data_IF_119127744654
#
_entry.id   IF_119127744654
#
_cell.length_a   1.000
_cell.length_b   1.000
_cell.length_c   1.000
_cell.angle_alpha   90.00
_cell.angle_beta   90.00
_cell.angle_gamma   90.00
#
_symmetry.space_group_name_H-M   'P 1'
#
loop_
_entity.id
_entity.type
_entity.pdbx_description
1 polymer ?
#
# COMPACT_ATOMS: atom_id res chain seq x y z
N UNK A 1 0.55 4.00 -12.63
CA UNK A 1 1.92 3.18 -12.37
C UNK A 1 1.70 3.57 -10.80
N UNK A 2 2.37 2.39 -10.24
CA UNK A 2 1.90 2.34 -8.77
C UNK A 2 2.52 3.06 -7.74
N UNK A 3 1.88 3.52 -6.83
CA UNK A 3 2.74 4.66 -5.70
C UNK A 3 4.17 4.06 -5.11
N UNK A 4 3.60 2.47 -4.69
CA UNK A 4 5.35 2.11 -4.30
C UNK A 4 6.44 2.32 -5.38
N UNK A 5 6.30 1.92 -6.45
CA UNK A 5 7.42 2.34 -7.33
C UNK A 5 7.78 3.44 -7.34
N UNK A 6 7.15 4.71 -6.64
CA UNK A 6 7.91 6.05 -6.54
C UNK A 6 8.52 6.06 -5.43
N UNK A 7 7.75 5.44 -4.43
CA UNK A 7 9.04 5.48 -3.37
C UNK A 7 9.78 4.47 -2.76
N UNK A 8 10.11 3.36 -3.71
CA UNK A 8 11.25 2.54 -4.20
C UNK A 8 12.34 3.44 -4.65
N UNK A 9 11.78 4.18 -6.06
CA UNK A 9 12.67 4.55 -6.97
C UNK A 9 13.12 5.83 -6.08
N UNK A 10 12.51 6.65 -5.02
CA UNK A 10 12.95 7.83 -4.45
C UNK A 10 14.11 7.89 -3.29
N UNK A 11 13.57 6.29 -2.62
CA UNK A 11 14.61 6.04 -1.72
C UNK A 11 16.47 5.22 -2.06
N UNK A 12 15.91 4.34 -3.19
CA UNK A 12 16.98 4.11 -3.98
C UNK A 12 17.89 5.10 -4.78
N UNK A 13 17.01 6.47 -5.08
CA UNK A 13 18.40 7.30 -5.31
C UNK A 13 18.83 8.45 -4.34
N UNK A 14 18.75 8.06 -3.21
CA UNK A 14 19.32 9.14 -2.34
C UNK A 14 18.39 10.34 -1.78
N UNK A 15 17.20 9.78 -1.66
CA UNK A 15 15.72 11.08 -1.21
C UNK A 15 15.04 9.92 -0.33
N UNK A 16 14.91 10.85 0.42
CA UNK A 16 13.31 10.50 1.68
C UNK A 16 12.49 11.60 1.58
N UNK A 17 11.20 11.34 1.70
CA UNK A 17 10.07 11.08 1.68
C UNK A 17 9.87 11.43 3.69
N UNK A 18 9.41 12.50 3.58
CA UNK A 18 9.20 13.62 4.42
C UNK A 18 7.41 13.94 5.22
N UNK A 19 7.27 13.80 4.18
CA UNK A 19 5.84 14.28 3.79
C UNK A 19 4.90 13.70 2.50
N UNK A 20 3.53 13.02 3.38
CA UNK A 20 2.73 12.17 2.35
C UNK A 20 1.13 12.74 2.42
N UNK A 21 0.75 12.74 1.46
CA UNK A 21 -0.69 13.12 1.65
C UNK A 21 -2.02 12.36 0.59
N UNK A 22 -3.11 12.74 0.99
CA UNK A 22 -3.69 11.53 -0.16
C UNK A 22 -5.47 12.43 -0.18
N UNK A 23 -5.80 12.29 -1.36
CA UNK A 23 -7.36 12.77 -1.41
C UNK A 23 -7.72 11.51 -2.63
N UNK A 24 -9.25 11.85 -2.16
CA UNK A 24 -10.22 10.82 -2.67
C UNK A 24 -11.40 12.11 -3.96
N UNK A 25 -10.86 11.70 -5.24
CA UNK A 25 -12.12 12.44 -5.88
C UNK A 25 -12.25 11.01 -7.06
N UNK A 26 -13.61 11.57 -7.12
CA UNK A 26 -14.58 10.21 -8.44
C UNK A 26 -14.07 9.06 -8.03
N UNK A 27 -14.25 8.80 -7.11
CA UNK A 27 -13.68 7.11 -6.48
C UNK A 27 -12.33 6.60 -6.61
N UNK A 28 -11.66 7.44 -6.99
CA UNK A 28 -10.21 7.31 -7.12
C UNK A 28 -9.14 7.75 -5.45
N UNK A 29 -8.04 7.73 -5.42
CA UNK A 29 -7.41 7.97 -4.97
C UNK A 29 -6.10 8.59 -5.32
N UNK A 30 -5.39 9.77 -5.01
CA UNK A 30 -4.11 10.48 -5.53
C UNK A 30 -3.24 10.33 -4.59
N UNK A 31 -2.11 10.78 -4.57
CA UNK A 31 -1.11 10.62 -3.47
C UNK A 31 -0.45 11.67 -3.97
N UNK A 32 0.19 12.30 -3.00
CA UNK A 32 1.08 13.68 -3.40
C UNK A 32 2.23 13.32 -1.79
N UNK A 33 3.31 12.84 -2.88
CA UNK A 33 4.91 12.58 -2.11
C UNK A 33 5.67 13.92 -1.93
N UNK A 34 5.74 14.64 -1.19
CA UNK A 34 7.45 15.79 -0.89
C UNK A 34 8.41 14.67 -0.21
N UNK A 35 9.47 15.05 -0.92
CA UNK A 35 10.97 14.40 -0.83
C UNK A 35 11.96 15.34 -0.85
N UNK A 36 13.06 14.85 -0.15
CA UNK A 36 14.37 15.86 0.21
C UNK A 36 15.52 15.30 -0.08
N UNK A 37 16.24 15.53 -0.64
CA UNK A 37 17.87 14.99 -0.65
C UNK A 37 18.52 14.47 0.78
N UNK A 38 18.79 13.15 0.73
CA UNK A 38 19.12 12.36 1.40
C UNK A 38 18.94 10.94 2.18
N UNK A 39 19.02 10.09 3.38
CA UNK A 39 18.56 8.91 3.33
C UNK A 39 18.08 8.61 4.70
N UNK A 40 16.94 7.73 4.24
CA UNK A 40 16.33 7.27 5.61
C UNK A 40 15.68 5.96 5.44
N UNK A 41 15.91 5.04 6.75
CA UNK A 41 15.05 3.70 6.51
C UNK A 41 13.81 3.10 6.68
N UNK A 42 13.21 2.69 5.76
CA UNK A 42 12.04 2.68 5.45
C UNK A 42 11.71 0.64 5.42
N UNK A 43 10.87 0.52 6.38
CA UNK A 43 10.07 -1.38 5.84
C UNK A 43 9.72 -1.24 5.02
N UNK A 44 9.91 -2.35 4.81
CA UNK A 44 8.93 -3.04 2.72
C UNK A 44 7.61 -2.42 3.05
N UNK A 45 6.98 -2.45 4.02
CA UNK A 45 5.32 -1.95 4.78
C UNK A 45 4.98 -0.52 4.30
N UNK A 46 6.07 0.06 4.87
CA UNK A 46 5.99 1.67 4.91
C UNK A 46 6.08 2.02 3.01
N UNK A 47 6.65 1.47 2.25
CA UNK A 47 7.21 1.34 0.99
C UNK A 47 5.99 1.45 0.23
N UNK A 48 5.15 0.26 0.63
CA UNK A 48 4.07 -0.79 0.03
C UNK A 48 2.39 0.56 0.55
N UNK A 49 2.45 0.69 1.33
CA UNK A 49 1.00 1.30 2.20
C UNK A 49 1.45 2.97 2.27
N UNK A 50 2.43 3.72 2.81
CA UNK A 50 2.88 4.58 3.00
C UNK A 50 3.79 4.80 4.73
N UNK A 51 4.21 5.63 4.55
CA UNK A 51 5.07 6.10 6.00
C UNK A 51 3.92 7.24 6.42
N UNK A 52 4.12 8.47 5.94
CA UNK A 52 4.40 9.68 6.78
C UNK A 52 2.90 10.25 6.07
N UNK A 53 1.82 9.83 5.94
CA UNK A 53 0.60 10.15 5.27
C UNK A 53 -0.41 10.64 6.02
N UNK A 54 -0.56 12.23 6.26
CA UNK A 54 -1.15 13.28 6.74
C UNK A 54 -2.57 13.46 7.26
N UNK A 55 -3.32 13.03 5.91
CA UNK A 55 -4.83 12.42 5.98
C UNK A 55 -4.90 11.22 6.27
N UNK A 56 -5.45 10.93 7.68
CA UNK A 56 -5.67 9.52 8.06
C UNK A 56 -6.83 9.35 7.37
N UNK A 57 -7.83 10.09 7.50
CA UNK A 57 -9.42 9.50 7.74
C UNK A 57 -9.29 8.94 6.04
N UNK A 58 -8.75 9.79 4.85
CA UNK A 58 -8.89 9.30 3.28
C UNK A 58 -8.16 8.03 3.62
N UNK A 59 -7.18 8.10 3.95
CA UNK A 59 -5.79 6.59 3.44
C UNK A 59 -6.57 5.57 4.68
N UNK A 60 -6.99 5.80 5.60
CA UNK A 60 -7.86 4.44 6.21
C UNK A 60 -8.74 3.87 5.33
N UNK A 61 -9.99 4.68 4.58
CA UNK A 61 -10.89 4.52 3.75
C UNK A 61 -9.56 3.88 2.42
N UNK A 62 -8.57 4.20 1.67
CA UNK A 62 -7.84 3.33 0.54
C UNK A 62 -7.60 1.98 1.29
N UNK A 63 -6.83 1.77 3.20
CA UNK A 63 -6.42 0.61 3.12
C UNK A 63 -7.85 -0.53 3.11
N UNK A 64 -9.00 0.17 3.78
CA UNK A 64 -10.20 -0.89 3.99
C UNK A 64 -10.42 -1.05 2.51
N UNK A 65 -10.35 -0.08 1.33
CA UNK A 65 -11.06 -0.58 -0.07
C UNK A 65 -9.70 -1.74 -0.60
N UNK A 66 -8.35 -1.20 -0.19
CA UNK A 66 -7.51 -2.48 -0.55
C UNK A 66 -8.34 -3.93 -0.06
N UNK A 67 -8.02 -3.93 1.13
CA UNK A 67 -8.71 -5.19 1.98
C UNK A 67 -10.01 -5.92 1.50
N UNK A 68 -11.02 -4.60 1.56
CA UNK A 68 -11.76 -5.04 0.39
C UNK A 68 -11.68 -5.30 -0.92
N UNK A 69 -11.20 -5.66 -1.76
CA UNK A 69 -10.65 -6.23 -2.91
C UNK A 69 -10.02 -7.59 -2.83
N UNK A 70 -8.91 -7.52 -1.52
CA UNK A 70 -8.18 -8.64 -1.54
C UNK A 70 -9.54 -9.96 -1.02
N UNK A 71 -9.96 -9.46 -0.19
CA UNK A 71 -11.37 -10.18 0.63
C UNK A 71 -12.35 -10.60 -0.67
N UNK A 72 -12.94 -9.81 -1.67
CA UNK A 72 -13.57 -10.45 -2.80
C UNK A 72 -12.85 -11.22 -3.59
N UNK A 73 -11.36 -10.96 -4.08
CA UNK A 73 -10.83 -11.90 -4.65
C UNK A 73 -10.67 -13.11 -3.88
N UNK A 74 -10.47 -13.45 -2.77
CA UNK A 74 -10.64 -14.45 -2.15
C UNK A 74 -11.93 -15.50 -2.31
N UNK A 75 -12.84 -14.58 -2.34
CA UNK A 75 -14.42 -15.21 -2.01
C UNK A 75 -14.27 -15.62 -3.71
N UNK A 76 -13.93 -14.92 -4.59
CA UNK A 76 -14.11 -15.30 -5.99
C UNK A 76 -13.08 -16.90 -6.45
N UNK A 77 -12.35 -17.28 -5.42
CA UNK A 77 -11.17 -18.35 -6.11
C UNK A 77 -11.99 -19.56 -6.00
N UNK A 78 -12.61 -20.30 -7.02
CA UNK A 78 -13.16 -21.58 -6.78
C UNK A 78 -11.97 -22.69 -6.89
N UNK A 79 -12.22 -23.71 -6.38
CA UNK A 79 -11.26 -25.25 -6.19
C UNK A 79 -10.60 -25.54 -7.42
N UNK A 80 -9.47 -24.90 -7.78
CA UNK A 80 -8.49 -25.53 -8.89
C UNK A 80 -7.36 -25.33 -8.20
N UNK A 81 -6.37 -26.38 -9.30
CA UNK A 81 -5.14 -26.13 -8.82
C UNK A 81 -4.03 -24.29 -8.53
N UNK A 82 -4.25 -23.74 -9.68
CA UNK A 82 -4.09 -22.56 -9.73
C UNK A 82 -4.51 -21.60 -8.57
N UNK A 83 -5.52 -22.21 -7.79
CA UNK A 83 -6.53 -21.28 -7.26
C UNK A 83 -5.53 -21.24 -6.18
N UNK A 84 -5.02 -22.46 -5.96
CA UNK A 84 -4.13 -22.08 -4.00
C UNK A 84 -3.24 -21.25 -4.11
N UNK A 85 -2.14 -21.69 -4.70
CA UNK A 85 -1.16 -20.07 -5.25
C UNK A 85 -1.75 -19.09 -5.13
N UNK A 86 -2.72 -18.34 -5.88
CA UNK A 86 -3.40 -17.44 -6.02
C UNK A 86 -3.65 -17.07 -4.50
N UNK A 87 -4.44 -17.30 -3.93
CA UNK A 87 -4.89 -18.03 -2.12
C UNK A 87 -4.39 -17.33 -1.63
N UNK A 88 -2.97 -18.29 -1.83
CA UNK A 88 -1.70 -18.10 -0.64
C UNK A 88 -0.92 -16.52 -0.76
N UNK A 89 -1.27 -16.00 -1.92
CA UNK A 89 -0.84 -14.75 -2.44
C UNK A 89 -1.39 -13.85 -1.74
N UNK A 90 -2.78 -13.83 -1.93
CA UNK A 90 -3.90 -12.83 -1.54
C UNK A 90 -4.43 -13.04 0.10
N UNK A 91 -3.81 -14.16 0.74
CA UNK A 91 -3.96 -13.99 2.04
C UNK A 91 -2.70 -13.72 2.76
N UNK A 92 -1.40 -13.87 2.11
CA UNK A 92 -0.07 -12.87 2.98
C UNK A 92 -0.24 -12.12 2.04
N UNK A 93 -0.58 -10.99 1.49
CA UNK A 93 -1.27 -9.90 1.28
C UNK A 93 -2.02 -9.35 2.46
N UNK A 94 -2.74 -9.47 2.48
CA UNK A 94 -4.00 -9.44 3.94
C UNK A 94 -3.21 -9.63 5.46
N UNK A 95 -2.56 -10.64 5.41
CA UNK A 95 -1.93 -10.23 6.59
C UNK A 95 -0.73 -9.57 6.87
N UNK A 96 0.30 -9.18 5.40
CA UNK A 96 0.82 -7.98 5.44
C UNK A 96 0.44 -6.35 5.82
N UNK A 97 -1.13 -6.31 4.90
CA UNK A 97 -1.93 -5.58 5.02
C UNK A 97 -2.34 -4.64 6.86
N UNK A 98 -2.27 -6.15 7.38
CA UNK A 98 -3.21 -6.03 8.62
C UNK A 98 -2.00 -6.24 10.12
N UNK A 99 -0.70 -6.01 9.42
CA UNK A 99 0.64 -5.89 10.25
C UNK A 99 0.98 -4.92 9.82
N UNK A 100 0.67 -3.83 8.87
CA UNK A 100 0.88 -2.83 8.48
C UNK A 100 0.26 -1.68 9.90
N UNK A 101 -1.65 -2.11 9.87
CA UNK A 101 -1.90 -1.31 10.44
C UNK A 101 -2.10 -1.38 11.97
N UNK A 102 -1.30 -2.44 12.76
CA UNK A 102 -1.44 -2.75 13.69
C UNK A 102 0.30 -2.05 14.22
N UNK A 103 0.83 -1.74 13.62
CA UNK A 103 2.55 -1.02 14.17
C UNK A 103 2.22 0.64 13.65
#
# INVERSE_FOLDING_TARGET
RDVYDVRKYLVNHGFYIFFEDIIKENNKFYFIIKFKRGKENYSDLELKYGSKVSNKVIFNEYLENIKKKICDNLNKINNSSNSEEKRKMLTSELERLTEYENN
#
